data_IF_002458667581
#
_entry.id   IF_002458667581
#
_cell.length_a   1.000
_cell.length_b   1.000
_cell.length_c   1.000
_cell.angle_alpha   90.00
_cell.angle_beta   90.00
_cell.angle_gamma   90.00
#
_symmetry.space_group_name_H-M   'P 1'
#
loop_
_entity.id
_entity.type
_entity.pdbx_description
1 polymer ?
#
# COMPACT_ATOMS: atom_id res chain seq x y z
N UNK A 1 17.91 -20.09 -18.56
CA UNK A 1 16.41 -19.65 -18.10
C UNK A 1 15.81 -19.31 -16.68
N UNK A 2 15.93 -18.10 -17.09
CA UNK A 2 15.76 -17.28 -15.93
C UNK A 2 14.11 -16.93 -15.43
N UNK A 3 14.13 -17.93 -13.93
CA UNK A 3 12.93 -17.79 -13.72
C UNK A 3 13.07 -16.64 -12.67
N UNK A 4 12.94 -15.39 -13.23
CA UNK A 4 12.16 -14.39 -11.77
C UNK A 4 11.05 -14.26 -11.86
N UNK A 5 10.76 -14.76 -10.35
CA UNK A 5 9.63 -14.65 -9.59
C UNK A 5 9.64 -13.65 -9.35
N UNK A 6 8.27 -12.75 -10.46
CA UNK A 6 7.99 -11.99 -9.86
C UNK A 6 7.60 -11.57 -8.52
N UNK A 7 8.14 -11.16 -7.70
CA UNK A 7 7.95 -10.52 -6.48
C UNK A 7 6.71 -9.96 -6.62
N UNK A 8 4.89 -10.74 -6.37
CA UNK A 8 3.98 -9.58 -5.76
C UNK A 8 4.39 -8.92 -4.64
N UNK A 9 5.05 -8.21 -4.50
CA UNK A 9 5.37 -7.02 -2.78
C UNK A 9 4.41 -6.30 -3.28
N UNK A 10 3.47 -6.49 -3.23
CA UNK A 10 2.08 -5.36 -2.52
C UNK A 10 1.79 -5.40 -1.21
N UNK A 11 2.37 -4.64 -0.55
CA UNK A 11 1.86 -4.93 0.74
C UNK A 11 0.67 -3.52 1.35
N UNK A 12 0.14 -3.20 0.34
CA UNK A 12 -1.09 -2.84 0.47
C UNK A 12 -2.29 -3.81 0.04
N UNK A 13 -2.43 -4.50 1.03
CA UNK A 13 -3.67 -5.46 1.03
C UNK A 13 -5.06 -4.64 0.05
N UNK A 14 -5.60 -5.47 -0.96
CA UNK A 14 -6.65 -5.07 -1.28
C UNK A 14 -8.08 -4.85 -0.43
N UNK A 15 -8.58 -3.59 -0.34
CA UNK A 15 -9.93 -3.58 0.73
C UNK A 15 -10.80 -4.92 0.89
N UNK A 16 -11.13 -5.22 1.99
CA UNK A 16 -12.12 -6.03 2.38
C UNK A 16 -13.21 -5.99 1.05
N UNK A 17 -13.55 -6.78 0.87
CA UNK A 17 -14.91 -6.96 -0.36
C UNK A 17 -15.96 -6.89 0.63
N UNK A 18 -17.06 -5.81 0.92
CA UNK A 18 -18.65 -6.06 1.62
C UNK A 18 -19.23 -7.36 1.14
N UNK A 19 -18.80 -8.21 0.62
CA UNK A 19 -19.36 -9.90 0.44
C UNK A 19 -18.66 -10.14 1.54
N UNK A 20 -17.56 -10.06 1.69
CA UNK A 20 -16.34 -10.59 2.22
C UNK A 20 -16.92 -10.49 3.70
N UNK A 21 -16.70 -9.07 4.63
CA UNK A 21 -17.64 -8.26 5.56
C UNK A 21 -18.43 -9.54 6.00
N UNK A 22 -19.64 -9.95 5.24
CA UNK A 22 -21.14 -10.23 5.46
C UNK A 22 -20.76 -11.95 5.60
N UNK A 23 -19.64 -12.42 4.43
CA UNK A 23 -19.80 -13.53 5.18
C UNK A 23 -18.61 -14.00 5.88
N UNK A 24 -18.08 -13.51 6.56
CA UNK A 24 -16.85 -13.45 7.63
C UNK A 24 -18.32 -13.34 8.95
N UNK A 25 -19.45 -12.64 9.01
CA UNK A 25 -19.86 -12.05 9.87
C UNK A 25 -21.09 -13.36 10.28
N UNK A 26 -21.43 -14.03 9.12
CA UNK A 26 -21.87 -15.16 8.75
C UNK A 26 -21.77 -16.19 9.48
N UNK A 27 -20.54 -16.36 9.28
CA UNK A 27 -19.57 -17.39 9.53
C UNK A 27 -19.57 -17.77 11.38
N UNK A 28 -19.39 -16.42 11.90
CA UNK A 28 -19.43 -16.40 13.23
C UNK A 28 -20.44 -16.87 14.29
N UNK A 29 -21.37 -16.00 13.49
CA UNK A 29 -23.06 -15.93 13.60
C UNK A 29 -23.54 -17.94 13.42
N UNK A 30 -22.93 -18.36 12.65
CA UNK A 30 -22.99 -19.58 12.65
C UNK A 30 -22.32 -20.40 14.09
N UNK A 31 -21.03 -20.36 14.48
CA UNK A 31 -20.84 -20.96 15.38
C UNK A 31 -21.20 -20.87 16.75
N UNK A 32 -22.13 -19.29 16.70
CA UNK A 32 -22.72 -19.10 18.15
C UNK A 32 -23.98 -19.77 18.31
N UNK A 33 -24.28 -20.04 16.85
CA UNK A 33 -25.83 -21.10 16.58
C UNK A 33 -25.53 -22.18 16.77
N UNK A 34 -24.38 -22.81 16.47
CA UNK A 34 -24.21 -24.16 16.93
C UNK A 34 -23.75 -24.67 18.39
N UNK A 35 -23.10 -23.18 19.02
CA UNK A 35 -23.52 -24.11 20.50
C UNK A 35 -24.60 -23.71 21.05
N UNK A 36 -25.54 -22.63 20.86
CA UNK A 36 -26.88 -22.41 21.07
C UNK A 36 -27.92 -23.71 20.98
N UNK A 37 -27.25 -24.59 19.78
CA UNK A 37 -28.97 -25.12 19.80
C UNK A 37 -28.25 -26.27 19.90
N UNK A 38 -26.96 -26.82 20.23
CA UNK A 38 -26.31 -28.38 20.35
C UNK A 38 -26.30 -29.20 19.43
N UNK A 39 -26.79 -28.25 17.75
CA UNK A 39 -26.82 -28.51 16.60
C UNK A 39 -25.37 -28.33 15.31
N UNK A 40 -25.07 -29.64 15.14
CA UNK A 40 -24.00 -29.30 14.24
C UNK A 40 -24.03 -28.63 12.59
N UNK A 41 -25.11 -28.99 12.32
CA UNK A 41 -25.99 -27.94 10.99
C UNK A 41 -25.60 -26.61 10.75
N UNK A 42 -26.04 -25.87 12.00
CA UNK A 42 -25.69 -24.38 11.70
C UNK A 42 -24.19 -24.05 11.83
N UNK A 43 -22.59 -24.98 11.11
CA UNK A 43 -21.63 -24.45 10.92
C UNK A 43 -21.23 -24.95 10.09
N UNK A 44 -22.27 -26.10 8.97
CA UNK A 44 -22.17 -25.81 7.39
C UNK A 44 -22.62 -25.18 6.67
N UNK A 45 -23.49 -24.57 7.31
CA UNK A 45 -23.84 -23.48 6.40
C UNK A 45 -22.84 -21.76 6.81
N UNK A 46 -22.57 -21.73 7.86
CA UNK A 46 -20.92 -20.68 8.40
C UNK A 46 -19.88 -21.12 7.22
N UNK A 47 -19.68 -22.74 6.92
CA UNK A 47 -18.32 -23.14 6.05
C UNK A 47 -18.51 -22.30 4.55
N UNK A 48 -20.15 -22.89 4.47
CA UNK A 48 -20.44 -22.29 3.01
C UNK A 48 -19.70 -20.85 2.97
N UNK A 49 -20.82 -19.67 3.59
CA UNK A 49 -20.67 -18.82 3.79
C UNK A 49 -19.35 -18.07 4.29
N UNK A 50 -18.21 -18.87 4.27
CA UNK A 50 -16.66 -18.70 4.05
C UNK A 50 -16.00 -18.69 3.11
N UNK A 51 -16.49 -20.20 2.16
CA UNK A 51 -16.25 -20.25 1.18
C UNK A 51 -16.72 -18.98 0.31
N UNK A 52 -17.89 -18.39 -0.20
CA UNK A 52 -18.18 -17.52 -0.68
C UNK A 52 -17.72 -15.86 -0.40
N UNK A 53 -17.26 -15.63 0.82
CA UNK A 53 -16.85 -14.84 1.10
C UNK A 53 -15.27 -14.27 0.50
N UNK A 54 -14.59 -16.39 0.79
CA UNK A 54 -13.21 -16.38 0.41
C UNK A 54 -12.82 -15.85 -1.29
N UNK A 55 -13.75 -16.53 -2.14
CA UNK A 55 -13.49 -16.41 -3.69
C UNK A 55 -14.05 -15.00 -4.01
N UNK A 56 -15.03 -13.97 -3.56
CA UNK A 56 -15.53 -12.83 -4.01
C UNK A 56 -13.95 -11.89 -3.31
N UNK A 57 -13.62 -12.40 -2.20
CA UNK A 57 -11.69 -11.80 -1.53
C UNK A 57 -11.21 -12.00 -3.14
N UNK A 58 -10.90 -13.41 -3.02
CA UNK A 58 -9.81 -13.88 -4.23
C UNK A 58 -9.72 -12.95 -5.66
N UNK A 59 -11.27 -12.45 -5.75
CA UNK A 59 -11.90 -12.29 -7.30
C UNK A 59 -11.02 -10.47 -7.25
N UNK A 60 -11.93 -10.07 -6.44
CA UNK A 60 -11.06 -8.70 -6.33
C UNK A 60 -9.76 -8.26 -6.06
N UNK A 61 -9.26 -9.21 -4.73
CA UNK A 61 -7.73 -9.56 -5.13
C UNK A 61 -7.18 -9.03 -6.37
N UNK A 62 -7.64 -10.10 -7.41
CA UNK A 62 -7.52 -9.82 -8.80
C UNK A 62 -7.54 -9.05 -9.38
N UNK A 63 -8.86 -8.31 -9.40
CA UNK A 63 -9.09 -7.29 -10.17
C UNK A 63 -7.68 -6.07 -9.88
N UNK A 64 -8.02 -6.00 -8.44
CA UNK A 64 -7.36 -5.01 -7.65
C UNK A 64 -6.39 -5.31 -8.77
N UNK A 65 -5.44 -6.31 -8.53
CA UNK A 65 -4.34 -6.67 -9.13
C UNK A 65 -3.47 -5.84 -10.31
N UNK A 66 -4.76 -5.92 -11.50
CA UNK A 66 -4.64 -5.71 -12.78
C UNK A 66 -5.22 -4.93 -12.58
N UNK A 67 -6.20 -3.90 -12.11
CA UNK A 67 -6.01 -2.39 -12.25
C UNK A 67 -5.15 -1.66 -11.51
N UNK A 68 -4.32 -1.79 -10.47
CA UNK A 68 -2.98 -1.37 -10.11
C UNK A 68 -1.87 -1.80 -11.54
N UNK A 69 -1.59 -2.55 -11.93
CA UNK A 69 -0.57 -3.26 -13.33
C UNK A 69 -1.68 -2.00 -14.34
N UNK A 70 -2.77 -1.83 -14.97
CA UNK A 70 -2.70 -0.64 -15.65
C UNK A 70 -2.62 0.30 -15.69
N UNK A 71 -2.64 1.36 -14.22
CA UNK A 71 -2.41 2.55 -13.80
C UNK A 71 -1.01 2.68 -13.94
N UNK A 72 -0.13 1.58 -13.51
CA UNK A 72 1.21 1.56 -13.72
C UNK A 72 1.70 1.66 -14.94
N UNK A 73 1.22 0.89 -16.02
CA UNK A 73 1.08 0.89 -17.17
C UNK A 73 0.86 2.23 -18.00
N UNK A 74 -0.11 3.02 -17.88
CA UNK A 74 -0.34 3.98 -17.93
C UNK A 74 0.27 5.61 -17.67
N UNK A 75 0.63 5.59 -16.17
CA UNK A 75 1.59 6.39 -16.17
C UNK A 75 3.27 6.27 -15.89
N UNK A 76 3.54 4.53 -16.53
CA UNK A 76 4.92 4.89 -17.02
C UNK A 76 5.07 5.43 -18.53
N UNK A 77 3.82 5.30 -19.50
CA UNK A 77 3.63 6.19 -20.56
C UNK A 77 4.09 7.86 -20.57
N UNK A 78 4.17 7.52 -19.53
CA UNK A 78 4.39 9.46 -19.07
C UNK A 78 5.57 10.07 -18.38
N UNK A 79 5.51 9.01 -17.06
CA UNK A 79 7.13 8.45 -16.31
C UNK A 79 7.72 7.39 -16.40
N UNK A 80 8.41 6.94 -17.74
CA UNK A 80 9.52 5.82 -18.47
C UNK A 80 10.01 5.35 -17.03
N UNK A 81 10.20 6.40 -16.30
CA UNK A 81 11.26 6.29 -14.59
C UNK A 81 10.44 5.17 -14.02
N UNK A 82 9.00 5.49 -13.76
CA UNK A 82 8.31 4.22 -12.95
C UNK A 82 8.65 2.55 -13.44
N UNK A 83 8.53 2.52 -14.43
CA UNK A 83 8.76 1.01 -14.96
C UNK A 83 10.68 0.49 -14.95
N UNK A 84 11.45 1.50 -14.06
CA UNK A 84 12.98 1.33 -14.21
C UNK A 84 12.98 0.86 -12.87
N UNK A 85 13.40 -0.23 -12.15
CA UNK A 85 13.51 -0.90 -10.65
C UNK A 85 14.30 -0.18 -10.05
N UNK A 86 13.80 0.96 -9.37
CA UNK A 86 14.12 2.07 -8.70
C UNK A 86 15.73 1.52 -8.05
N UNK A 87 16.69 2.61 -8.53
CA UNK A 87 18.45 2.36 -7.85
C UNK A 87 18.34 1.43 -6.75
N UNK A 88 18.81 1.14 -6.37
CA UNK A 88 19.19 0.33 -5.23
C UNK A 88 19.39 1.09 -4.03
N UNK A 89 19.11 1.18 -3.21
CA UNK A 89 19.55 1.36 -1.78
C UNK A 89 20.88 2.53 -1.61
N UNK A 90 19.92 4.35 -2.43
CA UNK A 90 21.20 5.06 -1.63
C UNK A 90 20.08 5.32 -0.55
N UNK A 91 21.33 5.56 1.07
CA UNK A 91 21.00 6.22 1.87
C UNK A 91 20.79 7.41 1.93
N UNK A 92 20.19 8.39 2.76
CA UNK A 92 19.78 9.53 2.66
C UNK A 92 21.05 9.99 1.97
N UNK A 93 22.16 10.42 2.37
CA UNK A 93 23.69 10.70 1.97
C UNK A 93 24.16 10.51 0.71
N UNK A 94 23.75 9.26 0.18
CA UNK A 94 23.93 8.78 -0.79
C UNK A 94 22.94 9.39 -2.34
N UNK A 95 22.26 9.97 -2.26
CA UNK A 95 21.39 10.54 -3.16
C UNK A 95 21.99 11.14 -4.33
N UNK A 96 21.38 11.07 -5.41
CA UNK A 96 22.23 11.66 -7.13
C UNK A 96 21.97 13.17 -6.63
N UNK A 97 23.21 13.67 -7.49
CA UNK A 97 22.91 15.17 -7.22
C UNK A 97 21.96 15.79 -8.54
N UNK A 98 20.21 15.39 -7.91
CA UNK A 98 19.57 16.08 -8.91
C UNK A 98 18.62 17.15 -8.22
N UNK A 99 18.32 18.34 -9.31
CA UNK A 99 17.54 19.35 -8.73
C UNK A 99 16.21 18.91 -7.86
N UNK A 100 15.22 17.54 -8.55
CA UNK A 100 14.00 16.98 -8.19
C UNK A 100 14.22 15.58 -8.34
N UNK A 101 13.40 15.04 -7.78
CA UNK A 101 12.80 13.80 -7.81
C UNK A 101 11.56 13.20 -7.48
N UNK A 102 10.76 12.35 -8.22
CA UNK A 102 9.29 12.16 -8.66
C UNK A 102 8.93 11.24 -7.41
N UNK A 103 7.79 12.15 -6.89
CA UNK A 103 6.93 10.76 -6.15
C UNK A 103 5.73 10.54 -6.73
N UNK A 104 5.08 9.00 -6.79
CA UNK A 104 4.34 8.21 -6.91
C UNK A 104 3.53 7.81 -5.87
N UNK A 105 2.32 7.29 -5.85
CA UNK A 105 1.60 6.42 -5.23
C UNK A 105 1.70 5.37 -5.44
N UNK A 106 2.68 4.63 -5.28
CA UNK A 106 2.94 2.95 -5.31
C UNK A 106 1.47 2.18 -5.76
N UNK A 107 0.52 2.18 -5.07
CA UNK A 107 -0.85 1.50 -5.20
C UNK A 107 -1.62 2.01 -6.23
N UNK A 108 -1.20 3.22 -6.59
CA UNK A 108 -2.40 4.08 -7.72
C UNK A 108 -1.37 4.23 -9.03
N UNK A 109 -0.25 3.94 -9.38
CA UNK A 109 0.74 5.09 -9.75
C UNK A 109 0.83 6.18 -9.71
N UNK A 110 -0.31 6.99 -8.95
CA UNK A 110 -0.38 8.59 -9.36
C UNK A 110 0.36 9.69 -8.90
N UNK A 111 1.23 10.72 -9.59
CA UNK A 111 1.76 11.51 -9.59
C UNK A 111 1.66 12.51 -8.47
N UNK A 112 1.79 12.35 -7.33
CA UNK A 112 1.95 12.68 -5.84
C UNK A 112 2.63 14.18 -6.09
N UNK A 113 3.61 14.58 -6.75
CA UNK A 113 4.08 15.79 -6.94
C UNK A 113 5.97 15.47 -7.06
N UNK A 114 6.50 16.32 -7.01
CA UNK A 114 7.68 16.52 -7.01
C UNK A 114 8.62 16.81 -5.75
N UNK A 115 9.74 16.26 -4.99
CA UNK A 115 10.39 16.26 -3.79
C UNK A 115 11.57 16.66 -4.42
N UNK A 116 12.51 17.63 -3.36
CA UNK A 116 13.78 18.25 -3.56
C UNK A 116 14.22 17.48 -2.94
N UNK A 117 15.88 17.24 -2.88
CA UNK A 117 16.84 16.48 -2.20
C UNK A 117 16.93 16.67 -0.76
N UNK A 118 16.33 17.12 -0.23
CA UNK A 118 16.38 17.28 1.40
C UNK A 118 15.21 17.43 1.87
N UNK A 119 13.99 17.24 0.70
CA UNK A 119 12.36 16.52 1.36
C UNK A 119 12.88 14.88 1.08
N UNK A 120 13.70 14.55 0.31
CA UNK A 120 13.52 12.95 0.37
C UNK A 120 14.79 12.23 1.36
N UNK A 121 16.05 12.78 1.68
CA UNK A 121 16.59 13.03 2.79
C UNK A 121 15.98 12.92 3.50
N UNK A 122 15.18 14.01 4.84
CA UNK A 122 14.24 14.20 5.51
C UNK A 122 13.33 12.62 5.54
N UNK A 123 12.67 12.10 4.26
CA UNK A 123 12.09 10.99 4.20
C UNK A 123 12.56 9.67 4.50
N UNK A 124 13.81 9.64 3.87
CA UNK A 124 14.26 8.41 4.25
C UNK A 124 15.01 8.29 5.75
N UNK A 125 15.47 9.61 6.19
CA UNK A 125 16.26 9.64 7.68
C UNK A 125 15.05 8.93 8.80
N UNK A 126 13.93 9.89 8.41
CA UNK A 126 12.49 9.82 9.13
C UNK A 126 12.35 8.04 9.21
N UNK A 127 12.10 8.00 7.74
CA UNK A 127 11.59 6.21 7.61
C UNK A 127 12.94 4.95 8.36
N UNK A 128 14.13 5.51 7.88
CA UNK A 128 14.84 5.23 9.19
C UNK A 128 15.04 4.40 10.35
N UNK A 129 14.78 6.17 10.83
CA UNK A 129 14.60 6.13 12.27
C UNK A 129 13.46 5.48 13.13
N UNK A 130 12.50 5.41 12.10
CA UNK A 130 11.12 4.44 12.98
C UNK A 130 10.57 3.38 12.50
N UNK A 131 11.91 2.23 12.07
CA UNK A 131 11.80 0.91 11.74
C UNK A 131 11.02 0.44 11.10
N UNK A 132 10.57 1.24 10.34
CA UNK A 132 9.38 0.69 9.15
C UNK A 132 10.10 0.03 8.42
N UNK A 133 10.40 -1.59 8.61
CA UNK A 133 11.43 -2.01 8.15
C UNK A 133 10.46 -3.01 6.61
N UNK A 134 11.44 -2.02 5.85
CA UNK A 134 11.00 -2.81 4.49
C UNK A 134 11.81 -2.60 3.61
N UNK A 135 12.89 -3.61 3.35
CA UNK A 135 13.87 -3.69 2.77
C UNK A 135 13.94 -3.16 1.46
N UNK A 136 13.08 -2.41 0.85
CA UNK A 136 12.99 -1.67 -0.38
C UNK A 136 12.59 -0.25 0.27
N UNK A 137 14.15 0.39 0.53
CA UNK A 137 14.33 1.93 0.30
C UNK A 137 13.60 2.94 -0.09
N UNK A 138 13.44 2.41 -1.40
CA UNK A 138 12.57 3.67 -2.07
C UNK A 138 11.38 3.74 -1.73
N UNK A 139 10.23 2.54 -1.48
CA UNK A 139 8.69 2.84 -1.14
C UNK A 139 8.79 2.90 0.76
N UNK A 140 7.75 4.10 0.34
CA UNK A 140 7.62 4.81 2.35
C UNK A 140 5.85 4.43 2.48
N UNK A 141 5.07 3.45 3.41
CA UNK A 141 4.52 3.14 3.53
C UNK A 141 4.22 4.74 4.92
N UNK A 142 3.14 5.75 4.77
CA UNK A 142 3.01 6.91 5.48
C UNK A 142 1.32 6.84 5.88
N UNK A 143 0.93 6.95 6.95
CA UNK A 143 0.00 7.23 7.72
C UNK A 143 -0.33 8.91 7.69
N UNK A 144 -1.70 9.25 7.60
CA UNK A 144 -1.93 10.71 7.60
C UNK A 144 -1.33 11.02 9.17
N UNK A 145 -1.84 10.05 10.32
CA UNK A 145 -1.44 10.26 11.93
C UNK A 145 0.76 10.90 11.63
N UNK A 146 1.42 9.64 11.01
CA UNK A 146 2.52 10.16 10.64
C UNK A 146 3.28 11.52 10.04
N UNK A 147 2.12 12.17 8.91
CA UNK A 147 2.38 13.40 8.26
C UNK A 147 2.77 14.27 9.10
N UNK A 148 1.78 14.11 10.35
CA UNK A 148 1.13 15.14 11.90
C UNK A 148 2.85 15.33 12.04
N UNK A 149 3.06 13.97 12.87
CA UNK A 149 4.15 13.66 13.18
C UNK A 149 5.47 14.27 12.84
N UNK A 150 5.77 14.31 11.64
CA UNK A 150 6.82 15.03 10.39
C UNK A 150 6.49 16.05 10.56
N UNK A 151 5.78 17.13 10.74
CA UNK A 151 5.77 18.33 11.01
C UNK A 151 6.37 18.98 12.08
N UNK A 152 6.00 18.25 13.26
CA UNK A 152 6.47 18.49 14.46
C UNK A 152 8.26 18.10 14.65
N UNK A 153 8.07 17.53 13.42
CA UNK A 153 9.81 17.25 13.59
C UNK A 153 10.58 18.00 12.83
N UNK A 154 10.19 18.97 12.40
CA UNK A 154 10.72 19.54 10.99
C UNK A 154 10.87 19.59 9.59
N UNK A 155 9.76 18.78 9.46
CA UNK A 155 9.64 18.72 7.87
C UNK A 155 9.13 19.76 7.46
N UNK A 156 9.35 20.31 6.20
CA UNK A 156 9.66 20.71 5.12
C UNK A 156 8.16 20.96 4.65
N UNK A 157 7.41 21.87 4.65
CA UNK A 157 6.00 22.55 4.81
C UNK A 157 5.16 22.00 3.47
N UNK A 158 6.29 22.14 2.61
CA UNK A 158 5.67 21.62 1.11
C UNK A 158 5.42 20.10 1.11
N UNK A 159 6.08 19.34 1.49
CA UNK A 159 6.21 17.98 1.75
C UNK A 159 5.03 17.66 2.38
N UNK A 160 5.06 18.44 3.54
CA UNK A 160 3.92 18.05 4.70
C UNK A 160 2.41 18.23 3.81
N UNK A 161 2.27 19.14 3.04
CA UNK A 161 0.98 19.56 2.32
C UNK A 161 0.90 18.30 1.04
N UNK A 162 1.79 17.87 0.48
CA UNK A 162 1.83 16.61 -0.27
C UNK A 162 1.20 15.94 0.07
N UNK A 163 2.02 15.15 1.31
CA UNK A 163 1.95 14.07 1.82
C UNK A 163 0.14 13.82 2.67
N UNK A 164 -0.01 15.54 3.13
CA UNK A 164 -1.59 15.28 3.66
C UNK A 164 -2.69 15.17 2.62
N UNK A 165 -2.22 15.72 1.26
CA UNK A 165 -3.34 15.56 0.02
C UNK A 165 -3.26 13.96 -0.30
N UNK A 166 -2.03 13.30 -0.02
CA UNK A 166 -1.89 12.22 -0.72
C UNK A 166 -2.70 11.23 0.38
N UNK A 167 -2.82 11.39 1.89
CA UNK A 167 -3.11 10.49 2.68
C UNK A 167 -4.78 10.78 2.92
N UNK A 168 -4.87 11.82 2.60
CA UNK A 168 -6.87 12.66 2.69
C UNK A 168 -7.97 11.61 1.94
N UNK A 169 -7.34 10.78 1.07
CA UNK A 169 -8.59 9.74 0.49
C UNK A 169 -8.58 8.27 0.97
N UNK A 170 -7.37 8.57 1.49
CA UNK A 170 -7.16 6.59 2.19
C UNK A 170 -6.08 6.49 3.52
N UNK A 171 -6.33 7.52 4.45
CA UNK A 171 -5.60 7.51 5.54
C UNK A 171 -3.92 7.35 5.34
N UNK A 172 -3.87 6.99 4.47
CA UNK A 172 -2.46 6.38 4.46
C UNK A 172 -1.65 6.67 2.51
N UNK A 173 -0.97 6.82 2.53
CA UNK A 173 0.18 6.17 1.15
C UNK A 173 1.40 5.59 1.38
N UNK A 174 1.02 5.01 -0.02
CA UNK A 174 2.39 4.33 0.01
C UNK A 174 3.23 5.14 -1.70
N UNK A 175 3.81 5.85 -0.92
CA UNK A 175 4.65 7.01 -1.60
C UNK A 175 5.94 6.00 -2.21
N UNK A 176 7.14 5.87 -3.48
CA UNK A 176 7.67 5.55 -4.17
C UNK A 176 8.22 6.64 -4.98
N UNK A 177 9.57 7.10 -5.03
CA UNK A 177 10.42 7.89 -5.31
C UNK A 177 11.53 7.08 -6.65
N UNK A 178 11.25 8.64 -7.55
CA UNK A 178 12.10 7.81 -9.13
C UNK A 178 13.23 9.14 -9.44
#
# INVERSE_FOLDING_TARGET
MDSRAVGIVAVGGAPVSRVGQVSIALFFVSIAATAVADAVWPILFGLVAWAVGYWAQYRDSKRYVHMLANKRAENALKFPELLVEPPASSSAEELPERESFRAFNNLTGEFLGELNREQLQFLIRWHEQHELVDEVKNDFYILEEAVEQMSIDGADPGLTEMLRKATAATDSVFLRWA
#
